data_IF_867591038752
#
_entry.id   IF_867591038752
#
_cell.length_a   1.000
_cell.length_b   1.000
_cell.length_c   1.000
_cell.angle_alpha   90.00
_cell.angle_beta   90.00
_cell.angle_gamma   90.00
#
_symmetry.space_group_name_H-M   'P 1'
#
loop_
_entity.id
_entity.type
_entity.pdbx_description
1 polymer ?
#
# COMPACT_ATOMS: atom_id res chain seq x y z
N UNK A 1 -11.16 11.97 7.62
CA UNK A 1 -11.88 12.58 6.37
C UNK A 1 -12.02 11.52 5.32
N UNK A 2 -12.68 11.65 4.20
CA UNK A 2 -12.63 10.98 3.34
C UNK A 2 -12.51 10.95 1.97
N UNK A 3 -11.07 10.14 1.75
CA UNK A 3 -10.59 10.50 0.38
C UNK A 3 -11.25 10.96 -0.93
N UNK A 4 -11.84 10.64 -1.09
CA UNK A 4 -13.02 11.09 -2.41
C UNK A 4 -12.96 12.61 -2.21
N UNK A 5 -13.91 12.74 -0.95
CA UNK A 5 -13.58 14.54 -0.77
C UNK A 5 -12.92 15.36 -0.78
N UNK A 6 -11.67 14.41 -0.44
CA UNK A 6 -10.07 15.41 -0.07
C UNK A 6 -9.60 15.67 -1.83
N UNK A 7 -9.69 14.59 -2.74
CA UNK A 7 -9.24 14.71 -4.23
C UNK A 7 -10.20 15.49 -4.66
N UNK A 8 -11.51 15.20 -4.75
CA UNK A 8 -12.12 16.78 -5.37
C UNK A 8 -12.04 17.91 -5.12
N UNK A 9 -11.84 18.08 -3.61
CA UNK A 9 -11.91 19.74 -3.30
C UNK A 9 -10.41 20.10 -3.94
N UNK A 10 -8.95 19.43 -3.64
CA UNK A 10 -8.14 19.44 -4.24
C UNK A 10 -7.74 19.97 -5.77
N UNK A 11 -8.72 19.03 -6.41
CA UNK A 11 -8.84 19.18 -7.99
C UNK A 11 -9.69 20.61 -8.17
N UNK A 12 -10.48 20.84 -7.79
CA UNK A 12 -11.35 21.79 -7.81
C UNK A 12 -10.80 23.28 -7.12
N UNK A 13 -9.64 23.17 -6.73
CA UNK A 13 -9.20 24.29 -6.30
C UNK A 13 -8.67 24.89 -7.62
N UNK A 14 -9.06 26.85 -7.90
CA UNK A 14 -8.79 27.46 -8.37
C UNK A 14 -7.33 27.70 -7.63
N UNK A 15 -6.02 27.17 -8.88
CA UNK A 15 -4.41 27.93 -8.50
C UNK A 15 -4.76 29.49 -8.36
N UNK A 16 -3.93 29.92 -7.37
CA UNK A 16 -3.86 31.32 -6.77
C UNK A 16 -2.07 31.73 -6.41
N UNK A 17 -1.72 32.61 -6.50
CA UNK A 17 -0.54 32.98 -5.92
C UNK A 17 -0.09 33.52 -5.24
N UNK A 18 1.07 33.42 -4.42
CA UNK A 18 1.37 34.10 -3.06
C UNK A 18 1.41 35.38 -3.32
N UNK A 19 1.09 36.12 -2.52
CA UNK A 19 1.19 37.42 -2.35
C UNK A 19 1.41 38.00 -1.18
N UNK A 20 2.57 38.71 -1.20
CA UNK A 20 3.20 40.02 0.31
C UNK A 20 3.35 38.74 1.44
N UNK A 21 3.72 37.50 0.86
CA UNK A 21 3.65 35.99 2.04
C UNK A 21 2.24 36.03 2.66
N UNK A 22 1.48 36.30 1.93
CA UNK A 22 -0.07 35.48 2.13
C UNK A 22 -0.53 34.89 1.30
N UNK A 23 -0.69 33.22 1.93
CA UNK A 23 -1.48 32.01 0.71
C UNK A 23 -2.73 32.24 0.52
N UNK A 24 -3.56 31.81 -0.05
CA UNK A 24 -4.86 31.84 -0.08
C UNK A 24 -4.99 30.61 0.56
N UNK A 25 -6.16 30.13 1.18
CA UNK A 25 -6.32 29.06 1.67
C UNK A 25 -8.55 28.89 2.09
N UNK A 26 -8.45 27.24 2.04
CA UNK A 26 -9.71 27.08 1.88
C UNK A 26 -9.94 26.11 3.65
N UNK A 27 -10.64 26.47 4.34
CA UNK A 27 -10.95 25.82 5.59
C UNK A 27 -11.97 24.76 5.55
N UNK A 28 -11.16 23.61 5.37
CA UNK A 28 -11.71 21.69 5.43
C UNK A 28 -12.31 21.42 6.91
N UNK A 29 -12.24 22.06 7.39
CA UNK A 29 -12.46 21.67 9.33
C UNK A 29 -12.76 23.59 10.04
N UNK A 30 -14.05 23.15 11.17
CA UNK A 30 -14.16 24.27 11.86
C UNK A 30 -13.18 23.69 13.69
N UNK A 31 -12.65 24.45 14.31
CA UNK A 31 -12.54 25.98 13.86
C UNK A 31 -10.90 25.75 13.51
N UNK A 32 -10.56 25.97 11.91
CA UNK A 32 -9.61 26.11 11.23
C UNK A 32 -8.55 25.59 11.34
N UNK A 33 -8.92 23.97 11.62
CA UNK A 33 -8.20 22.91 12.09
C UNK A 33 -7.00 22.50 11.15
N UNK A 34 -7.78 22.23 9.77
CA UNK A 34 -6.90 21.80 8.55
C UNK A 34 -7.31 22.82 7.74
N UNK A 35 -6.73 23.03 6.64
CA UNK A 35 -6.75 24.23 5.47
C UNK A 35 -6.40 23.41 4.09
N UNK A 36 -6.81 23.99 2.96
CA UNK A 36 -5.97 23.42 2.11
C UNK A 36 -5.95 24.65 1.08
N UNK A 37 -4.61 24.62 0.31
CA UNK A 37 -4.61 25.69 -0.92
C UNK A 37 -4.36 24.90 -1.93
N UNK A 38 -3.99 26.02 -3.20
CA UNK A 38 -3.35 25.21 -4.39
C UNK A 38 -2.56 27.07 -5.12
N UNK A 39 -0.95 26.91 -5.45
CA UNK A 39 -0.14 27.67 -5.69
C UNK A 39 -0.24 27.89 -7.14
N UNK A 40 0.18 29.27 -7.73
CA UNK A 40 0.16 29.54 -9.24
C UNK A 40 0.46 28.08 -9.88
N UNK A 41 1.20 27.38 -9.65
CA UNK A 41 1.76 26.20 -10.35
C UNK A 41 1.01 25.18 -10.09
N UNK A 42 -0.43 25.12 -9.68
CA UNK A 42 -1.52 24.27 -9.50
C UNK A 42 -0.90 23.30 -8.52
N UNK A 43 -0.22 23.55 -7.69
CA UNK A 43 0.41 22.25 -6.41
C UNK A 43 -0.01 22.42 -4.99
N UNK A 44 -1.00 21.43 -4.83
CA UNK A 44 -1.72 21.23 -3.81
C UNK A 44 -1.31 21.47 -2.72
N UNK A 45 -1.93 22.03 -1.75
CA UNK A 45 -1.07 21.98 -0.64
C UNK A 45 -2.26 22.00 0.88
N UNK A 46 -1.90 21.05 1.82
CA UNK A 46 -2.91 20.98 2.98
C UNK A 46 -1.69 21.68 4.47
N UNK A 47 -2.94 21.66 5.25
CA UNK A 47 -1.94 22.92 6.53
C UNK A 47 -2.93 21.76 7.33
N UNK A 48 -2.11 21.36 8.61
CA UNK A 48 -2.32 21.20 10.20
C UNK A 48 -2.22 22.04 10.78
N UNK A 49 -3.09 22.23 11.55
CA UNK A 49 -2.72 23.32 12.98
C UNK A 49 -1.79 22.38 14.13
N UNK A 50 -0.74 23.18 14.14
CA UNK A 50 0.05 22.12 15.66
C UNK A 50 0.35 23.10 16.11
N UNK A 51 0.87 22.58 17.12
CA UNK A 51 1.85 23.61 18.62
C UNK A 51 2.91 23.53 18.13
N UNK A 52 3.55 24.04 18.33
CA UNK A 52 5.58 24.28 18.27
C UNK A 52 6.22 24.23 19.51
N UNK A 53 6.51 22.88 19.72
CA UNK A 53 7.41 22.74 20.76
C UNK A 53 8.95 23.04 20.59
N UNK A 54 8.91 22.97 19.30
CA UNK A 54 10.55 23.18 18.76
C UNK A 54 10.64 24.55 17.70
N UNK A 55 11.98 24.42 17.31
CA UNK A 55 12.37 25.25 15.73
C UNK A 55 11.50 25.00 14.51
N UNK A 56 11.01 25.69 13.68
CA UNK A 56 10.49 25.36 12.84
C UNK A 56 11.50 24.28 11.79
N UNK A 57 11.27 23.35 10.88
CA UNK A 57 11.86 22.54 10.08
C UNK A 57 11.20 22.07 8.87
N UNK A 58 12.26 22.30 7.74
CA UNK A 58 11.54 22.02 6.34
C UNK A 58 12.60 20.24 5.83
N UNK A 59 11.34 19.91 5.15
CA UNK A 59 12.55 18.51 4.03
C UNK A 59 11.61 18.66 2.86
N UNK A 60 12.63 18.71 2.10
CA UNK A 60 12.09 18.83 0.42
C UNK A 60 12.56 17.78 -0.07
N UNK A 61 11.85 16.26 -0.64
CA UNK A 61 11.52 15.39 -1.98
C UNK A 61 11.08 16.06 -2.99
N UNK A 62 11.75 15.00 -4.07
CA UNK A 62 11.03 15.83 -5.64
C UNK A 62 9.67 15.73 -5.54
N UNK A 63 8.91 14.64 -4.66
CA UNK A 63 7.37 15.16 -4.93
C UNK A 63 6.48 15.51 -3.90
N UNK A 64 7.37 16.01 -2.84
CA UNK A 64 6.69 15.92 -1.58
C UNK A 64 7.83 17.68 -0.88
N UNK A 65 7.15 18.79 -0.29
CA UNK A 65 7.67 19.28 0.62
C UNK A 65 6.96 19.63 1.90
N UNK A 66 7.56 19.19 2.92
CA UNK A 66 6.80 19.03 4.37
C UNK A 66 7.58 20.32 5.09
N UNK A 67 6.66 21.26 5.82
CA UNK A 67 7.45 22.40 6.32
C UNK A 67 6.22 22.08 7.88
N UNK A 68 7.16 22.17 9.09
CA UNK A 68 6.73 21.84 10.54
C UNK A 68 6.99 22.77 10.89
N UNK A 69 5.70 23.12 11.48
CA UNK A 69 5.99 24.59 13.16
C UNK A 69 6.40 25.81 12.38
N UNK A 70 5.63 26.45 11.05
CA UNK A 70 6.00 27.15 10.96
C UNK A 70 4.37 28.29 10.63
N UNK A 71 5.33 29.45 10.77
CA UNK A 71 3.94 30.85 10.87
C UNK A 71 3.44 31.32 9.54
N UNK A 72 1.89 30.75 9.61
CA UNK A 72 1.76 31.39 7.85
C UNK A 72 0.38 32.43 8.39
N UNK A 73 0.66 33.48 7.07
CA UNK A 73 -0.11 34.29 6.82
C UNK A 73 -0.72 33.89 6.29
N UNK A 74 -2.37 33.78 6.14
CA UNK A 74 -3.23 32.97 5.73
C UNK A 74 -4.28 33.84 5.53
N UNK A 75 -5.30 33.77 3.64
CA UNK A 75 -6.20 34.78 3.48
C UNK A 75 -7.37 33.30 3.31
N UNK A 76 -8.46 33.30 4.36
CA UNK A 76 -9.72 32.37 3.89
C UNK A 76 -10.53 32.72 3.06
N UNK A 77 -11.66 32.15 2.13
CA UNK A 77 -12.71 32.05 0.85
C UNK A 77 -13.24 33.39 1.66
N UNK A 78 -13.89 33.60 2.54
CA UNK A 78 -14.92 34.61 3.27
C UNK A 78 -13.75 35.96 3.81
N UNK A 79 -12.22 35.82 2.72
CA UNK A 79 -11.89 37.20 3.03
C UNK A 79 -10.95 37.38 4.82
N UNK A 80 -11.45 36.23 5.38
CA UNK A 80 -11.28 36.48 7.10
C UNK A 80 -9.47 36.28 6.98
N UNK A 81 -8.67 37.42 7.49
CA UNK A 81 -7.32 36.71 7.85
C UNK A 81 -6.52 35.77 8.82
N UNK A 82 -5.88 35.22 8.55
CA UNK A 82 -5.75 34.07 9.61
C UNK A 82 -4.06 34.09 10.20
N UNK A 83 -3.73 34.38 11.03
CA UNK A 83 -2.00 34.22 11.50
C UNK A 83 -1.99 33.57 12.38
N UNK A 84 -1.45 31.97 12.00
CA UNK A 84 -1.11 30.85 12.98
C UNK A 84 0.11 30.08 12.51
N UNK A 85 0.15 28.89 13.54
CA UNK A 85 1.24 28.12 13.66
C UNK A 85 0.39 27.05 12.84
N UNK A 86 1.18 26.37 12.02
CA UNK A 86 0.75 24.93 10.67
C UNK A 86 1.94 24.67 10.31
N UNK A 87 1.28 22.66 10.50
CA UNK A 87 2.46 22.17 9.62
C UNK A 87 1.90 22.24 8.37
N UNK A 88 2.79 22.11 7.18
CA UNK A 88 2.21 22.06 5.51
C UNK A 88 2.82 21.20 5.05
N UNK A 89 2.11 20.56 4.31
CA UNK A 89 2.63 19.52 3.06
C UNK A 89 1.88 19.73 1.76
N UNK A 90 3.33 20.16 1.11
CA UNK A 90 2.60 20.42 -0.69
C UNK A 90 3.28 19.32 -1.44
N UNK A 91 2.15 19.20 -2.48
CA UNK A 91 2.46 17.91 -3.23
C UNK A 91 3.19 18.76 -4.27
N UNK A 92 4.01 18.24 -4.72
CA UNK A 92 4.87 19.40 -5.91
C UNK A 92 4.74 18.71 -7.26
N UNK A 93 3.67 18.35 -7.93
CA UNK A 93 3.01 17.38 -9.07
C UNK A 93 1.76 17.87 -9.31
N UNK A 94 1.70 17.62 -10.61
CA UNK A 94 0.28 18.03 -11.00
C UNK A 94 -0.53 16.73 -11.54
N UNK A 95 0.62 15.87 -11.63
CA UNK A 95 0.19 14.19 -11.61
C UNK A 95 -1.34 13.72 -10.65
N UNK A 96 -1.90 13.00 -11.37
CA UNK A 96 -3.43 12.82 -10.69
C UNK A 96 -3.28 11.65 -10.42
N UNK A 97 -2.07 10.55 -10.47
CA UNK A 97 -2.12 9.58 -9.91
C UNK A 97 -0.74 9.57 -8.16
N UNK A 98 0.02 10.67 -8.59
CA UNK A 98 0.32 11.31 -7.49
C UNK A 98 -0.77 12.11 -6.12
N UNK A 99 -1.65 12.82 -6.98
CA UNK A 99 -2.60 13.29 -6.29
C UNK A 99 -3.62 12.65 -5.14
N UNK A 100 -4.06 11.21 -6.04
CA UNK A 100 -4.60 10.39 -5.90
C UNK A 100 -3.90 9.56 -4.49
N UNK A 101 -2.81 9.29 -4.40
CA UNK A 101 -1.81 8.55 -3.47
C UNK A 101 -1.87 9.71 -2.37
N UNK A 102 -1.35 11.00 -2.84
CA UNK A 102 -1.14 12.12 -1.98
C UNK A 102 -2.57 12.09 -1.06
N UNK A 103 -3.42 12.01 -1.53
CA UNK A 103 -5.25 11.99 -0.55
C UNK A 103 -5.10 10.88 0.08
N UNK A 104 -5.03 10.07 -0.64
CA UNK A 104 -5.09 8.65 0.29
C UNK A 104 -4.38 8.42 1.83
N UNK A 105 -3.15 8.72 1.85
CA UNK A 105 -2.22 8.60 2.64
C UNK A 105 -2.71 9.89 3.25
N UNK A 106 -2.92 11.28 2.97
CA UNK A 106 -3.51 12.12 4.51
C UNK A 106 -5.17 11.74 4.74
N UNK A 107 -5.33 11.41 3.90
CA UNK A 107 -7.09 10.95 4.42
C UNK A 107 -6.96 9.88 5.50
N UNK A 108 -5.97 9.19 5.56
CA UNK A 108 -5.34 7.79 6.62
C UNK A 108 -5.00 8.30 7.60
N UNK A 109 -3.83 9.19 7.52
CA UNK A 109 -3.13 9.89 8.85
C UNK A 109 -4.36 10.66 9.62
N UNK A 110 -5.04 11.74 8.70
CA UNK A 110 -5.89 12.73 9.37
C UNK A 110 -7.27 11.96 10.16
N UNK A 111 -7.00 10.73 10.43
CA UNK A 111 -7.98 9.58 11.03
C UNK A 111 -6.94 9.29 12.20
N UNK A 112 -6.03 8.92 12.06
CA UNK A 112 -5.28 8.58 13.39
C UNK A 112 -5.02 9.15 13.97
N UNK A 113 -4.88 10.76 13.92
CA UNK A 113 -4.25 11.87 14.56
C UNK A 113 -5.23 12.86 15.33
N UNK A 114 -5.02 13.65 16.51
CA UNK A 114 -5.94 14.29 17.06
C UNK A 114 -5.70 15.95 16.52
N UNK A 115 -6.37 16.55 15.86
CA UNK A 115 -5.83 17.85 15.22
C UNK A 115 -6.50 19.22 16.15
N UNK A 116 -5.81 20.35 17.10
CA UNK A 116 -4.33 20.31 17.13
C UNK A 116 -3.75 19.52 17.71
N UNK A 117 -2.65 19.41 17.07
CA UNK A 117 -1.58 18.14 17.09
C UNK A 117 0.00 18.81 17.48
N UNK A 118 0.38 18.46 18.44
CA UNK A 118 2.03 19.10 19.05
C UNK A 118 3.30 18.23 17.21
N UNK A 119 4.23 19.54 16.95
CA UNK A 119 4.98 19.23 15.47
C UNK A 119 5.91 17.74 15.81
N UNK A 120 5.93 17.68 17.12
CA UNK A 120 6.46 16.05 17.34
C UNK A 120 5.57 14.69 16.73
N UNK A 121 4.31 14.67 17.40
CA UNK A 121 3.92 13.90 17.32
C UNK A 121 2.96 14.03 15.55
N UNK A 122 3.12 15.47 14.94
CA UNK A 122 2.88 15.35 13.35
C UNK A 122 4.06 14.90 12.53
N UNK A 123 5.50 15.77 12.72
CA UNK A 123 6.72 14.91 11.81
C UNK A 123 6.43 13.40 12.32
N UNK A 124 6.19 12.57 13.73
CA UNK A 124 6.20 11.19 13.66
C UNK A 124 5.34 10.47 12.64
N UNK A 125 4.05 10.98 12.99
CA UNK A 125 2.75 10.05 11.60
C UNK A 125 3.16 10.71 10.79
N UNK A 126 3.69 11.82 10.13
CA UNK A 126 3.77 12.37 8.76
C UNK A 126 5.01 11.82 8.41
N UNK A 127 6.15 11.49 8.65
CA UNK A 127 7.37 10.32 8.21
C UNK A 127 6.90 9.95 7.65
N UNK A 128 5.59 8.89 7.68
CA UNK A 128 5.21 7.31 7.23
C UNK A 128 4.88 8.21 5.98
N UNK A 129 4.23 8.90 5.62
CA UNK A 129 3.89 9.82 4.19
C UNK A 129 5.01 10.60 3.43
N UNK A 130 6.41 10.85 4.10
CA UNK A 130 7.34 10.90 3.42
C UNK A 130 8.34 9.79 2.91
N UNK A 131 8.13 8.73 3.99
CA UNK A 131 8.65 7.14 3.17
C UNK A 131 7.68 6.87 2.30
N UNK A 132 6.67 6.76 2.01
CA UNK A 132 5.62 6.82 0.79
C UNK A 132 6.21 7.24 -0.53
N UNK A 133 6.34 8.53 -0.30
CA UNK A 133 6.64 8.99 -1.31
C UNK A 133 8.42 9.43 -1.85
N UNK A 134 9.28 8.91 -1.12
CA UNK A 134 10.36 8.15 -1.23
C UNK A 134 11.04 6.95 -1.98
N UNK A 135 9.93 6.00 -1.29
CA UNK A 135 9.73 4.76 -2.15
C UNK A 135 9.58 4.56 -3.59
N UNK A 136 8.43 5.60 -4.01
CA UNK A 136 8.29 5.78 -5.71
C UNK A 136 9.42 5.82 -6.50
N UNK A 137 10.30 6.76 -5.79
CA UNK A 137 11.59 6.23 -6.49
C UNK A 137 12.59 5.65 -6.54
N UNK A 138 12.54 4.43 -5.85
CA UNK A 138 13.19 3.08 -5.40
C UNK A 138 13.20 2.39 -6.49
N UNK A 139 14.24 1.18 -6.98
CA UNK A 139 14.08 0.38 -7.47
C UNK A 139 12.66 -0.57 -7.55
N UNK A 140 11.82 -0.76 -7.93
CA UNK A 140 10.91 -1.81 -7.86
C UNK A 140 11.22 -3.47 -7.32
N UNK A 141 10.35 -3.39 -6.19
CA UNK A 141 10.83 -4.91 -5.51
C UNK A 141 10.35 -6.07 -5.90
N UNK A 142 9.33 -5.67 -6.77
CA UNK A 142 7.86 -6.86 -7.14
C UNK A 142 7.29 -6.38 -8.46
N UNK A 143 7.21 -7.46 -9.13
CA UNK A 143 6.77 -6.65 -10.39
C UNK A 143 5.42 -6.99 -10.06
N UNK A 144 4.35 -6.36 -11.05
CA UNK A 144 3.12 -5.76 -10.85
C UNK A 144 2.07 -7.19 -10.83
N UNK A 145 2.34 -8.20 -11.80
CA UNK A 145 1.69 -9.68 -11.91
C UNK A 145 1.40 -10.36 -10.27
N UNK A 146 2.76 -10.12 -9.68
CA UNK A 146 3.05 -10.67 -8.10
C UNK A 146 2.22 -10.29 -7.26
N UNK A 147 2.59 -8.48 -7.00
CA UNK A 147 1.91 -7.96 -5.99
C UNK A 147 0.17 -7.70 -6.65
N UNK A 148 -0.28 -7.80 -7.85
CA UNK A 148 -1.61 -7.91 -8.37
C UNK A 148 -2.34 -9.03 -7.77
N UNK A 149 -1.75 -10.28 -7.33
CA UNK A 149 -2.14 -11.83 -7.35
C UNK A 149 -2.20 -11.68 -5.45
N UNK A 150 -1.28 -11.24 -4.80
CA UNK A 150 -1.25 -10.94 -3.59
C UNK A 150 -2.61 -9.66 -3.08
N UNK A 151 -2.97 -8.70 -3.53
CA UNK A 151 -4.08 -7.93 -3.48
C UNK A 151 -5.45 -8.34 -3.70
N UNK A 152 -5.16 -9.69 -4.89
CA UNK A 152 -6.53 -10.02 -5.06
C UNK A 152 -6.51 -11.24 -4.35
N UNK A 153 -5.69 -11.63 -3.52
CA UNK A 153 -5.93 -12.31 -1.88
C UNK A 153 -6.85 -12.11 -1.35
N UNK A 154 -5.88 -10.95 -0.89
CA UNK A 154 -6.60 -9.98 0.54
C UNK A 154 -7.82 -9.73 0.02
N UNK A 155 -8.52 -9.35 -1.13
CA UNK A 155 -9.69 -8.69 -1.73
C UNK A 155 -10.60 -9.59 -1.28
N UNK A 156 -10.30 -10.90 -1.92
CA UNK A 156 -11.06 -12.37 -1.90
C UNK A 156 -11.23 -13.22 -0.11
N UNK A 157 -10.10 -12.65 0.20
CA UNK A 157 -10.10 -13.38 1.55
C UNK A 157 -11.68 -13.19 2.41
N UNK A 158 -11.80 -13.85 3.17
CA UNK A 158 -12.89 -13.74 4.21
C UNK A 158 -12.94 -12.56 5.51
N UNK A 159 -11.91 -12.71 5.45
CA UNK A 159 -11.76 -11.14 6.62
C UNK A 159 -10.37 -10.33 5.97
N UNK A 160 -10.34 -9.03 5.21
CA UNK A 160 -9.96 -8.60 5.02
C UNK A 160 -8.48 -8.03 5.97
N UNK A 161 -9.39 -7.59 7.10
CA UNK A 161 -8.25 -7.00 8.18
C UNK A 161 -7.63 -8.02 8.86
N UNK A 162 -7.47 -9.72 8.32
CA UNK A 162 -6.55 -10.69 9.37
C UNK A 162 -5.77 -10.34 7.75
N UNK A 163 -6.32 -10.45 6.67
CA UNK A 163 -5.53 -10.88 5.37
C UNK A 163 -4.41 -9.67 5.74
N UNK A 164 -4.32 -8.27 5.86
CA UNK A 164 -3.53 -7.28 5.87
C UNK A 164 -2.94 -7.49 7.09
N UNK A 165 -2.96 -7.99 8.30
CA UNK A 165 -2.54 -8.46 9.68
C UNK A 165 -1.33 -9.27 9.18
N UNK A 166 -1.22 -9.95 8.13
CA UNK A 166 -0.29 -10.77 7.85
C UNK A 166 0.64 -10.76 6.54
N UNK A 167 -0.14 -9.78 6.35
CA UNK A 167 0.53 -9.31 4.39
C UNK A 167 2.04 -8.70 4.76
N UNK A 168 3.19 -9.14 4.63
CA UNK A 168 4.26 -8.36 4.75
C UNK A 168 4.55 -7.83 5.99
N UNK A 169 4.81 -8.75 7.14
CA UNK A 169 4.44 -8.07 8.84
C UNK A 169 6.06 -7.79 8.89
N UNK A 170 6.91 -8.34 8.46
CA UNK A 170 8.08 -7.53 8.81
C UNK A 170 8.86 -6.91 6.93
N UNK A 171 9.65 -5.75 6.80
CA UNK A 171 10.28 -5.77 5.64
C UNK A 171 11.31 -6.82 5.08
N UNK A 172 11.63 -7.77 5.37
CA UNK A 172 12.13 -8.55 5.41
C UNK A 172 11.82 -10.08 5.38
N UNK A 173 10.50 -10.07 5.14
CA UNK A 173 9.63 -11.07 4.58
C UNK A 173 9.61 -12.44 3.81
N UNK A 174 10.34 -13.79 4.32
CA UNK A 174 10.30 -14.89 3.40
C UNK A 174 9.30 -14.98 2.70
N UNK A 175 8.18 -14.71 3.61
CA UNK A 175 6.66 -15.21 2.69
C UNK A 175 5.80 -13.72 2.58
N UNK A 176 4.86 -13.95 1.46
CA UNK A 176 3.81 -12.91 1.63
C UNK A 176 3.03 -12.99 2.49
N UNK A 177 2.41 -14.08 3.10
CA UNK A 177 1.55 -14.12 4.83
C UNK A 177 2.01 -14.66 5.40
N UNK A 178 2.90 -14.06 6.43
CA UNK A 178 2.69 -15.10 8.00
C UNK A 178 2.14 -14.75 9.03
N UNK A 179 1.34 -15.63 9.47
CA UNK A 179 1.33 -15.14 10.86
C UNK A 179 2.20 -16.58 12.01
N UNK A 180 1.70 -16.91 13.18
CA UNK A 180 2.88 -17.85 13.76
C UNK A 180 2.73 -19.46 13.60
N UNK A 181 1.73 -19.69 12.89
CA UNK A 181 1.47 -20.89 12.31
C UNK A 181 1.66 -21.38 10.96
N UNK A 182 1.73 -20.92 10.10
CA UNK A 182 1.32 -20.90 8.75
C UNK A 182 2.33 -19.69 8.15
N UNK A 183 2.86 -19.95 6.75
CA UNK A 183 3.04 -19.49 5.76
C UNK A 183 2.41 -19.16 4.82
N UNK A 184 2.24 -18.44 3.61
CA UNK A 184 1.76 -18.36 2.44
C UNK A 184 2.44 -17.57 1.18
N UNK A 185 2.86 -18.41 0.07
CA UNK A 185 3.80 -17.75 -0.85
C UNK A 185 2.62 -17.40 -1.66
N UNK A 186 2.40 -16.72 -2.85
CA UNK A 186 1.52 -15.89 -4.12
C UNK A 186 2.63 -16.44 -5.08
N UNK A 187 1.97 -17.43 -6.26
CA UNK A 187 2.74 -17.14 -7.25
C UNK A 187 1.42 -16.58 -8.25
N UNK A 188 2.02 -16.14 -9.22
CA UNK A 188 1.26 -16.00 -10.25
C UNK A 188 1.61 -15.98 -11.91
N UNK A 189 1.30 -16.10 -12.47
CA UNK A 189 1.38 -16.83 -13.87
C UNK A 189 0.38 -16.41 -15.35
N UNK A 190 0.57 -15.76 -16.44
CA UNK A 190 -0.39 -15.46 -17.47
C UNK A 190 -0.01 -16.78 -18.24
N UNK A 191 0.80 -17.75 -17.91
CA UNK A 191 0.61 -18.78 -18.68
C UNK A 191 -0.44 -19.90 -18.38
N UNK A 192 -0.95 -20.84 -19.32
CA UNK A 192 -1.72 -22.22 -19.18
C UNK A 192 -1.03 -23.18 -18.18
N UNK A 193 0.20 -22.95 -17.76
CA UNK A 193 0.90 -23.73 -16.97
C UNK A 193 1.13 -23.21 -15.53
N UNK A 194 1.40 -24.12 -14.66
CA UNK A 194 1.88 -23.15 -13.62
C UNK A 194 3.42 -24.00 -13.28
N UNK A 195 3.44 -23.06 -13.67
CA UNK A 195 5.19 -23.33 -13.81
C UNK A 195 5.61 -21.38 -12.74
N UNK A 196 5.84 -22.63 -11.72
CA UNK A 196 6.74 -21.09 -10.69
C UNK A 196 8.29 -21.30 -10.29
N UNK A 197 8.54 -20.23 -10.32
CA UNK A 197 10.05 -20.11 -9.40
C UNK A 197 10.14 -19.89 -8.15
N UNK A 198 10.60 -20.77 -6.96
CA UNK A 198 10.70 -21.15 -6.19
C UNK A 198 12.63 -20.67 -5.61
N UNK A 199 12.88 -20.16 -4.90
CA UNK A 199 14.07 -20.39 -3.96
C UNK A 199 14.35 -21.63 -2.98
N UNK A 200 15.60 -22.30 -3.17
CA UNK A 200 15.28 -23.04 -2.26
C UNK A 200 15.67 -22.89 -1.01
N UNK A 201 15.99 -21.62 -0.37
CA UNK A 201 15.69 -21.86 1.15
C UNK A 201 13.70 -21.76 1.46
N UNK A 202 12.87 -20.75 0.60
CA UNK A 202 11.65 -20.98 1.15
C UNK A 202 11.42 -22.39 0.78
N UNK A 203 11.95 -23.49 -0.26
CA UNK A 203 11.32 -24.65 -0.82
C UNK A 203 11.61 -25.73 0.61
N UNK A 204 12.33 -25.28 0.89
CA UNK A 204 13.45 -26.31 2.23
C UNK A 204 13.08 -25.21 3.92
N UNK A 205 12.62 -24.70 3.90
CA UNK A 205 12.59 -23.71 5.67
C UNK A 205 12.43 -25.11 6.38
N UNK A 206 13.31 -24.78 7.30
CA UNK A 206 13.59 -25.28 8.69
C UNK A 206 12.38 -25.18 9.71
N UNK A 207 11.41 -24.27 9.25
CA UNK A 207 10.22 -23.37 10.12
C UNK A 207 9.40 -24.46 10.84
N UNK A 208 9.14 -24.72 11.70
CA UNK A 208 8.08 -25.58 12.29
C UNK A 208 6.43 -25.31 11.45
N UNK A 209 6.67 -23.99 10.70
CA UNK A 209 5.41 -23.51 10.64
C UNK A 209 4.85 -24.23 9.15
N UNK A 210 3.64 -24.85 8.76
CA UNK A 210 3.15 -24.74 7.55
C UNK A 210 2.93 -23.97 6.79
N UNK A 211 3.45 -24.11 5.44
CA UNK A 211 3.70 -23.14 4.09
C UNK A 211 2.81 -23.94 3.55
N UNK A 212 2.03 -22.66 2.66
CA UNK A 212 1.20 -22.86 1.53
C UNK A 212 1.38 -22.63 0.28
N UNK A 213 1.28 -22.40 -0.82
CA UNK A 213 1.06 -22.03 -1.97
C UNK A 213 0.19 -21.36 -2.53
N UNK A 214 -0.41 -20.42 -2.99
CA UNK A 214 -1.49 -19.47 -3.25
C UNK A 214 -1.06 -19.11 -4.74
N UNK A 215 -1.75 -20.34 -5.75
CA UNK A 215 -1.08 -20.16 -7.14
C UNK A 215 -2.24 -19.53 -7.75
N UNK A 216 -2.06 -18.45 -8.58
CA UNK A 216 -3.21 -17.08 -9.54
C UNK A 216 -2.66 -17.41 -10.68
N UNK A 217 -3.73 -17.76 -11.44
CA UNK A 217 -3.90 -18.13 -13.17
C UNK A 217 -4.12 -16.31 -13.40
N UNK A 218 -3.49 -15.79 -14.07
CA UNK A 218 -3.62 -14.38 -14.92
C UNK A 218 -4.08 -14.42 -16.15
N UNK A 219 -5.24 -13.22 -16.23
CA UNK A 219 -5.95 -13.44 -18.00
C UNK A 219 -5.59 -11.36 -17.94
N UNK A 220 -4.71 -11.13 -18.72
CA UNK A 220 -4.70 -9.86 -19.06
C UNK A 220 -6.27 -9.13 -20.25
N UNK A 221 -6.69 -8.36 -19.19
CA UNK A 221 -8.34 -7.74 -19.97
C UNK A 221 -8.28 -6.58 -19.94
N UNK A 222 -9.10 -5.68 -20.74
CA UNK A 222 -8.97 -4.50 -20.77
C UNK A 222 -10.22 -4.11 -19.90
N UNK A 223 -11.04 -4.75 -19.33
CA UNK A 223 -12.17 -4.40 -18.79
C UNK A 223 -11.83 -5.23 -16.96
N UNK A 224 -10.65 -5.72 -17.19
CA UNK A 224 -10.09 -5.94 -16.03
C UNK A 224 -10.09 -4.88 -14.57
N UNK A 225 -9.88 -5.62 -13.36
CA UNK A 225 -9.22 -4.39 -12.39
C UNK A 225 -7.69 -4.23 -12.56
N UNK A 226 -7.12 -3.17 -12.25
CA UNK A 226 -5.38 -2.86 -12.18
C UNK A 226 -5.36 -3.29 -10.63
N UNK A 227 -3.95 -2.54 -9.79
CA UNK A 227 -4.11 -2.62 -8.94
C UNK A 227 -4.77 -1.16 -7.89
N UNK A 228 -5.07 -0.22 -8.72
CA UNK A 228 -5.35 0.53 -8.33
C UNK A 228 -7.13 0.48 -7.78
N UNK A 229 -7.67 -0.17 -8.66
CA UNK A 229 -9.05 -1.06 -8.51
C UNK A 229 -9.09 -2.06 -7.17
N UNK A 230 -8.08 -2.62 -7.24
CA UNK A 230 -7.62 -3.74 -6.08
C UNK A 230 -7.36 -2.95 -4.50
N UNK A 231 -6.56 -2.17 -4.45
CA UNK A 231 -6.52 -1.23 -3.62
C UNK A 231 -7.50 -0.75 -3.01
N UNK A 232 -8.70 0.30 -4.00
CA UNK A 232 -9.50 0.91 -3.62
C UNK A 232 -10.51 -0.05 -3.17
N UNK A 233 -10.93 -1.51 -4.00
CA UNK A 233 -11.61 -2.49 -2.76
C UNK A 233 -11.44 -2.91 -1.85
N UNK A 234 -10.08 -2.97 -1.54
CA UNK A 234 -9.60 -2.90 0.18
C UNK A 234 -9.82 -2.39 1.23
N UNK A 235 -9.47 -1.06 0.67
CA UNK A 235 -9.75 0.43 1.55
C UNK A 235 -11.25 0.67 1.80
N UNK A 236 -12.30 0.11 0.62
CA UNK A 236 -13.83 0.14 1.22
C UNK A 236 -14.02 -0.62 2.13
N UNK A 237 -13.13 -1.82 2.31
CA UNK A 237 -13.83 -3.29 3.24
C UNK A 237 -12.57 -2.13 5.11
N UNK A 238 -11.80 -1.78 4.63
CA UNK A 238 -10.85 -1.16 6.03
C UNK A 238 -11.44 0.09 6.63
N UNK A 239 -12.89 1.03 6.25
CA UNK A 239 -12.75 1.98 6.47
C UNK A 239 -12.75 2.00 8.00
N UNK A 240 -12.97 1.10 8.78
CA UNK A 240 -12.47 1.17 10.43
C UNK A 240 -11.30 1.50 10.66
N UNK A 241 -10.40 0.72 9.85
CA UNK A 241 -9.25 0.58 10.40
C UNK A 241 -7.98 1.41 9.55
N UNK A 242 -7.69 2.54 9.80
CA UNK A 242 -6.90 3.53 9.04
C UNK A 242 -6.10 3.48 8.84
N UNK A 243 -5.02 2.60 10.66
CA UNK A 243 -3.38 2.13 10.22
C UNK A 243 -3.16 1.18 9.28
N UNK A 244 -4.44 0.51 8.87
CA UNK A 244 -3.88 -1.20 7.82
C UNK A 244 -4.38 -0.13 6.45
N UNK A 245 -5.02 0.95 6.11
CA UNK A 245 -5.49 1.46 4.84
C UNK A 245 -3.97 2.11 4.66
N UNK A 246 -3.23 2.73 5.85
CA UNK A 246 -1.93 3.55 5.40
C UNK A 246 -1.13 2.13 5.27
N UNK A 247 -0.99 0.98 5.57
CA UNK A 247 0.00 -0.32 5.78
C UNK A 247 -0.50 -0.50 4.10
N UNK A 248 -1.28 -0.59 3.55
CA UNK A 248 -1.81 -1.03 2.17
C UNK A 248 -1.11 0.20 1.10
N UNK A 249 -0.90 1.43 1.39
CA UNK A 249 -0.42 2.25 0.42
C UNK A 249 1.14 1.98 1.15
N UNK A 250 1.62 1.95 1.89
CA UNK A 250 3.18 2.24 2.02
C UNK A 250 3.56 1.14 1.46
N UNK A 251 3.33 -0.22 1.52
CA UNK A 251 3.84 -1.93 1.29
C UNK A 251 3.35 -1.41 -0.05
N UNK A 252 1.95 -0.97 -1.20
CA UNK A 252 2.09 -1.30 -2.51
C UNK A 252 2.84 -0.13 -3.12
N UNK A 253 3.62 1.27 -2.85
CA UNK A 253 4.14 1.71 -3.05
C UNK A 253 5.96 1.61 -3.04
N UNK A 254 6.01 0.64 -1.48
CA UNK A 254 7.44 0.27 -1.56
C UNK A 254 7.62 -0.77 -1.95
N UNK A 255 7.12 -1.62 -2.75
CA UNK A 255 7.11 -2.74 -3.50
C UNK A 255 6.87 -3.06 -4.55
N UNK A 256 6.08 -1.80 -5.93
CA UNK A 256 6.19 -1.15 -6.92
C UNK A 256 7.79 -0.07 -7.19
N UNK A 257 7.40 0.73 -6.14
CA UNK A 257 8.58 1.93 -6.12
C UNK A 257 8.10 2.54 -7.75
N UNK A 258 9.25 2.46 -8.50
CA UNK A 258 9.25 3.45 -9.78
C UNK A 258 8.22 2.64 -10.91
N UNK A 259 7.85 1.57 -10.73
CA UNK A 259 6.48 1.13 -11.35
C UNK A 259 5.54 1.25 -11.36
N UNK A 260 5.18 1.66 -9.86
CA UNK A 260 3.94 2.30 -9.43
C UNK A 260 2.96 3.04 -10.01
N UNK A 261 3.23 3.95 -11.17
CA UNK A 261 2.71 5.09 -12.09
C UNK A 261 2.34 3.97 -13.31
N UNK A 262 3.18 2.77 -13.82
CA UNK A 262 3.10 1.76 -14.86
C UNK A 262 1.92 0.62 -14.73
N UNK A 263 2.11 0.67 -13.10
CA UNK A 263 0.70 -0.38 -12.74
C UNK A 263 -0.91 -0.23 -12.74
N UNK A 264 -0.45 0.98 -13.49
CA UNK A 264 -2.35 1.07 -13.57
C UNK A 264 -2.97 0.61 -15.03
N UNK A 265 -1.58 0.49 -16.35
CA UNK A 265 -1.91 -0.14 -17.61
C UNK A 265 -2.10 -1.57 -17.12
N UNK A 266 -1.54 -1.98 -16.43
CA UNK A 266 -1.62 -3.89 -16.15
C UNK A 266 -3.27 -4.10 -15.52
N UNK A 267 -3.51 -4.69 -16.68
CA UNK A 267 -5.68 -5.17 -16.30
C UNK A 267 -5.45 -6.42 -15.86
N UNK A 268 -6.35 -7.12 -14.87
CA UNK A 268 -6.55 -8.62 -15.32
C UNK A 268 -8.09 -8.83 -14.45
N UNK A 269 -8.91 -10.15 -14.92
CA UNK A 269 -9.66 -10.50 -15.10
C UNK A 269 -9.64 -11.49 -13.92
N UNK A 270 -10.54 -10.66 -12.44
CA UNK A 270 -11.20 -11.19 -11.24
C UNK A 270 -11.61 -12.31 -11.65
N UNK A 271 -12.59 -12.25 -12.27
CA UNK A 271 -13.34 -13.77 -12.51
C UNK A 271 -12.67 -15.18 -12.75
N UNK A 272 -11.47 -15.05 -13.87
CA UNK A 272 -10.98 -15.92 -14.07
C UNK A 272 -9.61 -16.28 -13.05
N UNK A 273 -9.07 -15.11 -12.78
CA UNK A 273 -8.22 -15.07 -11.09
C UNK A 273 -8.95 -16.35 -10.17
N UNK A 274 -10.25 -15.91 -9.99
CA UNK A 274 -11.05 -16.65 -8.91
C UNK A 274 -11.36 -18.23 -9.21
N UNK A 275 -11.71 -18.12 -10.72
CA UNK A 275 -12.08 -20.04 -11.13
C UNK A 275 -10.79 -20.65 -11.08
N UNK A 276 -9.83 -19.92 -11.22
CA UNK A 276 -8.10 -20.84 -11.32
C UNK A 276 -7.46 -20.68 -10.21
N UNK A 277 -7.94 -20.14 -9.32
CA UNK A 277 -6.98 -20.36 -8.23
C UNK A 277 -7.19 -21.52 -7.76
N UNK A 278 -5.36 -21.64 -7.02
CA UNK A 278 -5.56 -23.03 -6.55
C UNK A 278 -4.33 -22.90 -5.16
N UNK A 279 -4.76 -23.47 -3.96
CA UNK A 279 -4.00 -23.70 -2.98
C UNK A 279 -3.17 -25.07 -2.89
N UNK A 280 -2.06 -25.15 -2.45
CA UNK A 280 -1.37 -26.23 -2.14
C UNK A 280 -0.22 -25.91 -1.15
N UNK A 281 0.03 -27.65 -0.20
CA UNK A 281 1.26 -27.73 0.26
C UNK A 281 2.16 -27.47 0.13
N UNK A 282 3.32 -26.70 0.47
CA UNK A 282 4.89 -26.24 -0.25
C UNK A 282 5.55 -27.81 -0.34
N UNK A 283 4.90 -28.70 1.06
CA UNK A 283 5.67 -29.88 0.65
C UNK A 283 5.32 -30.90 -0.42
N UNK A 284 4.05 -30.39 -0.49
CA UNK A 284 3.56 -31.51 -1.87
C UNK A 284 4.01 -30.91 -3.44
N UNK A 285 5.18 -29.90 -3.47
CA UNK A 285 5.27 -29.76 -5.06
C UNK A 285 6.78 -30.13 -5.36
N UNK A 286 6.88 -30.63 -6.66
CA UNK A 286 8.26 -31.10 -7.22
C UNK A 286 9.36 -29.76 -6.57
N UNK A 287 10.78 -30.55 -6.36
CA UNK A 287 12.06 -29.65 -5.25
C UNK A 287 12.95 -30.41 -5.98
N UNK A 288 13.71 -29.59 -5.82
CA UNK A 288 15.45 -30.05 -5.64
C UNK A 288 15.82 -29.87 -4.21
N UNK A 289 16.99 -31.18 -4.28
CA UNK A 289 17.46 -31.34 -2.99
C UNK A 289 17.74 -30.44 -2.31
N UNK A 290 17.70 -30.38 -0.47
CA UNK A 290 18.10 -29.15 0.10
C UNK A 290 19.86 -29.32 0.51
N UNK A 291 20.38 -30.68 -0.17
CA UNK A 291 22.06 -31.06 -0.09
C UNK A 291 22.52 -29.76 -0.12
N UNK A 292 22.45 -28.73 -1.77
CA UNK A 292 22.14 -27.65 -2.35
C UNK A 292 22.37 -26.29 -1.27
N UNK A 293 21.54 -26.51 -0.56
CA UNK A 293 21.85 -25.66 0.90
C UNK A 293 22.82 -25.48 1.57
N UNK A 294 23.48 -26.60 2.04
CA UNK A 294 25.02 -26.21 3.19
C UNK A 294 26.32 -26.61 2.22
N UNK A 295 26.02 -25.90 0.89
CA UNK A 295 27.42 -25.70 0.31
C UNK A 295 27.00 -23.73 -0.14
N UNK A 296 29.02 -23.86 0.78
CA UNK A 296 29.21 -22.30 1.09
C UNK A 296 29.60 -21.15 0.12
N UNK A 297 29.77 -22.18 -0.92
CA UNK A 297 29.95 -21.46 -2.37
C UNK A 297 28.89 -21.10 -3.22
N UNK A 298 27.44 -21.72 -2.96
CA UNK A 298 26.54 -21.80 -3.67
C UNK A 298 25.28 -20.44 -2.47
N UNK A 299 25.24 -19.37 -3.58
CA UNK A 299 24.22 -18.53 -2.96
C UNK A 299 22.74 -18.52 -3.94
N UNK A 300 21.42 -18.18 -3.19
CA UNK A 300 20.38 -17.42 -4.42
C UNK A 300 19.86 -18.65 -5.47
N UNK A 301 20.00 -19.83 -4.49
CA UNK A 301 19.56 -20.83 -5.97
C UNK A 301 17.95 -20.63 -5.80
N UNK A 302 17.78 -20.70 -7.24
CA UNK A 302 16.49 -20.97 -7.52
C UNK A 302 15.95 -21.96 -8.66
N UNK A 303 14.66 -22.47 -8.75
CA UNK A 303 14.34 -23.34 -9.55
C UNK A 303 12.82 -23.39 -9.58
N UNK A 304 12.85 -23.67 -11.12
CA UNK A 304 11.35 -23.53 -11.83
C UNK A 304 10.43 -24.80 -11.10
N UNK A 305 9.54 -25.36 -10.91
CA UNK A 305 8.78 -25.74 -10.49
C UNK A 305 7.22 -26.12 -11.44
N UNK A 306 6.70 -27.07 -11.88
CA UNK A 306 5.92 -27.09 -12.25
C UNK A 306 4.38 -27.60 -11.03
N UNK A 307 3.33 -27.10 -10.33
CA UNK A 307 2.51 -27.17 -9.36
C UNK A 307 1.13 -27.82 -10.23
N UNK A 308 0.89 -28.21 -11.27
CA UNK A 308 -0.46 -28.32 -12.48
C UNK A 308 -0.71 -29.77 -11.51
N UNK A 309 0.10 -30.52 -11.50
CA UNK A 309 -0.25 -31.99 -10.97
C UNK A 309 -0.34 -32.05 -8.98
N UNK A 310 0.36 -31.09 -8.39
CA UNK A 310 0.32 -30.70 -7.23
C UNK A 310 -1.33 -31.12 -6.27
N UNK A 311 -1.45 -32.10 -5.43
CA UNK A 311 -2.65 -31.61 -4.57
C UNK A 311 -3.00 -30.59 -4.19
N UNK A 312 -4.43 -30.48 -4.42
CA UNK A 312 -5.47 -28.97 -4.14
C UNK A 312 -5.67 -29.50 -2.67
N UNK A 313 -5.43 -28.35 -1.97
CA UNK A 313 -6.04 -28.41 -0.49
C UNK A 313 -7.44 -28.40 -0.34
N UNK A 314 -7.74 -29.44 0.51
CA UNK A 314 -9.20 -29.89 1.02
C UNK A 314 -9.89 -28.49 1.98
N UNK A 315 -11.20 -28.51 1.70
CA UNK A 315 -11.52 -28.02 3.22
C UNK A 315 -11.37 -28.42 4.23
N UNK A 316 -11.34 -29.32 4.91
CA UNK A 316 -10.61 -30.14 6.03
C UNK A 316 -9.33 -29.76 6.10
N UNK A 317 -8.45 -30.05 5.25
CA UNK A 317 -7.14 -29.43 5.73
C UNK A 317 -6.78 -27.89 5.91
N UNK A 318 -7.84 -27.79 5.05
CA UNK A 318 -8.14 -25.56 5.57
C UNK A 318 -8.47 -25.10 7.29
N UNK A 319 -9.65 -26.44 7.20
CA UNK A 319 -10.07 -26.25 8.83
C UNK A 319 -9.49 -26.28 9.92
N UNK A 320 -7.76 -26.61 9.68
CA UNK A 320 -6.85 -26.91 11.09
C UNK A 320 -6.86 -26.13 11.29
N UNK A 321 -6.27 -24.60 10.69
CA UNK A 321 -6.30 -23.17 11.57
C UNK A 321 -7.18 -22.04 10.88
N UNK A 322 -7.86 -21.56 11.49
CA UNK A 322 -8.85 -20.41 11.97
C UNK A 322 -8.40 -19.19 11.18
N UNK A 323 -7.07 -19.08 11.39
CA UNK A 323 -6.17 -17.87 11.07
C UNK A 323 -6.25 -17.86 8.76
N UNK A 324 -5.71 -19.52 8.53
CA UNK A 324 -5.60 -19.47 7.43
C UNK A 324 -6.75 -19.57 6.74
N UNK A 325 -7.90 -19.83 7.17
CA UNK A 325 -9.68 -19.71 6.34
C UNK A 325 -9.69 -18.18 6.39
N UNK A 326 -9.06 -17.18 6.82
CA UNK A 326 -9.52 -15.77 7.13
C UNK A 326 -9.43 -15.29 6.04
N UNK A 327 -7.42 -16.12 5.23
CA UNK A 327 -7.21 -15.45 3.94
C UNK A 327 -7.41 -16.21 3.05
N UNK A 328 -7.95 -17.59 2.98
CA UNK A 328 -8.27 -18.54 1.87
C UNK A 328 -9.66 -18.06 1.07
N UNK A 329 -9.67 -17.79 0.50
CA UNK A 329 -10.76 -16.91 -0.30
C UNK A 329 -12.05 -17.92 -0.28
N UNK A 330 -13.33 -17.34 -0.48
CA UNK A 330 -14.36 -17.51 0.54
C UNK A 330 -15.13 -18.74 -0.72
N UNK A 331 -14.51 -18.87 -2.24
CA UNK A 331 -15.12 -19.55 -3.15
C UNK A 331 -14.12 -20.45 -3.54
N UNK A 332 -13.26 -21.25 -2.29
CA UNK A 332 -12.28 -22.57 -2.74
C UNK A 332 -12.72 -23.10 -1.21
N UNK A 333 -13.86 -23.13 -0.73
CA UNK A 333 -13.92 -24.08 0.89
C UNK A 333 -15.35 -24.88 0.34
#
# INVERSE_FOLDING_TARGET
MKYQRLYNLLESLDPKPIKSGTENAVAISKPYKVLISKNELGYPSIFFKTTSTRLPSSSDLKHLIVEIGHEYNLRLANKEKLNDTFSKITLTSADPELLSIFCSCISSLVNLIKIPTTDVVFDKEFSKLIEIFRSLESTPRKKIKGLWAELFLIQESSCVESAMKYWHDSPNATYDFSDKKFHIEVKSTTSDIREHTFSLGQAHSKDEHKCFIASVLLEENHKGANIKDLVNRIKNKLTKAPNLQLKLDTQVTSLLGSDFMQSNSHRFNISYARKYLKFCNLDDIPKIDASYLDDPQLSEIKFKSNIEGTKSLTKKECNVDTNLLKIIARHHL
#
